data_IF_194383753033
#
_entry.id   IF_194383753033
#
_cell.length_a   1.000
_cell.length_b   1.000
_cell.length_c   1.000
_cell.angle_alpha   90.00
_cell.angle_beta   90.00
_cell.angle_gamma   90.00
#
_symmetry.space_group_name_H-M   'P 1'
#
loop_
_entity.id
_entity.type
_entity.pdbx_description
1 polymer ?
#
# COMPACT_ATOMS: atom_id res chain seq x y z
N UNK A 1 9.25 -29.60 7.16
CA UNK A 1 8.52 -28.43 6.47
C UNK A 1 9.54 -27.04 6.93
N UNK A 2 10.24 -26.52 5.67
CA UNK A 2 11.09 -25.71 6.14
C UNK A 2 10.36 -24.11 6.07
N UNK A 3 10.22 -23.44 7.40
CA UNK A 3 9.42 -21.61 7.17
C UNK A 3 11.18 -21.30 6.29
N UNK A 4 11.05 -20.72 5.13
CA UNK A 4 11.80 -20.07 4.27
C UNK A 4 11.70 -18.63 5.38
N UNK A 5 12.93 -18.34 5.61
CA UNK A 5 12.87 -17.54 5.96
C UNK A 5 12.48 -16.03 5.34
N UNK A 6 11.91 -15.41 6.59
CA UNK A 6 10.49 -14.21 5.54
C UNK A 6 11.39 -13.08 4.92
N UNK A 7 11.66 -13.47 3.33
CA UNK A 7 12.15 -13.13 2.38
C UNK A 7 10.89 -11.62 1.74
N UNK A 8 12.03 -10.43 1.47
CA UNK A 8 10.65 -9.50 0.75
C UNK A 8 11.09 -9.66 -0.23
N UNK A 9 9.62 -10.24 -1.26
CA UNK A 9 9.52 -10.49 -2.62
C UNK A 9 10.06 -9.30 -3.61
N UNK A 10 8.91 -8.19 -3.02
CA UNK A 10 8.82 -6.84 -3.54
C UNK A 10 8.51 -5.29 -2.51
N UNK A 11 8.93 -4.50 -2.70
CA UNK A 11 8.63 -3.09 -1.69
C UNK A 11 7.89 -2.42 -2.88
N UNK A 12 7.06 -1.55 -2.49
CA UNK A 12 6.89 -0.53 -3.20
C UNK A 12 5.88 0.89 -2.62
N UNK A 13 6.50 1.77 -2.07
CA UNK A 13 6.29 2.70 -1.50
C UNK A 13 5.38 3.99 -1.99
N UNK A 14 4.70 4.62 -1.56
CA UNK A 14 3.97 5.54 -2.25
C UNK A 14 3.96 6.82 -0.83
N UNK A 15 4.00 8.04 -1.33
CA UNK A 15 4.17 8.79 -0.21
C UNK A 15 3.76 10.38 -0.70
N UNK A 16 2.46 11.08 -0.85
CA UNK A 16 1.85 12.33 -0.94
C UNK A 16 2.72 13.51 -0.45
N UNK A 17 3.40 13.18 0.67
CA UNK A 17 4.39 14.87 1.26
C UNK A 17 4.31 15.29 2.44
N UNK A 18 3.23 14.30 3.04
CA UNK A 18 2.75 14.43 4.36
C UNK A 18 2.59 13.48 5.34
N UNK A 19 1.77 13.90 6.34
CA UNK A 19 1.50 12.54 7.13
C UNK A 19 0.89 11.43 6.80
N UNK A 20 0.96 10.21 6.06
CA UNK A 20 0.52 9.24 5.11
C UNK A 20 0.10 7.86 6.16
N UNK A 21 -1.25 7.48 6.07
CA UNK A 21 -1.40 6.39 6.91
C UNK A 21 -2.16 5.35 6.04
N UNK A 22 -1.96 3.94 5.74
CA UNK A 22 -2.45 2.97 5.06
C UNK A 22 -3.53 2.22 6.30
N UNK A 23 -4.76 2.08 5.82
CA UNK A 23 -5.80 1.23 7.34
C UNK A 23 -6.55 -0.06 6.41
N UNK A 24 -6.58 0.14 5.26
CA UNK A 24 -6.57 -1.19 4.79
C UNK A 24 -6.38 -1.85 3.49
N UNK A 25 -5.74 -3.03 3.12
CA UNK A 25 -5.91 -4.02 2.26
C UNK A 25 -6.57 -4.91 1.38
N UNK A 26 -6.76 -4.86 0.52
CA UNK A 26 -7.12 -6.17 -0.88
C UNK A 26 -6.41 -6.73 -1.68
N UNK A 27 -6.62 -7.27 -2.02
CA UNK A 27 -5.87 -7.89 -3.30
C UNK A 27 -6.70 -8.74 -4.54
N UNK A 28 -6.98 -8.45 -5.55
CA UNK A 28 -7.84 -9.42 -6.45
C UNK A 28 -7.24 -10.72 -7.14
N UNK A 29 -8.05 -11.02 -8.29
CA UNK A 29 -7.46 -12.88 -8.54
C UNK A 29 -6.69 -12.27 -9.37
N UNK A 30 -5.92 -11.28 -10.06
CA UNK A 30 -5.18 -10.83 -10.85
C UNK A 30 -3.69 -10.53 -10.41
N UNK A 31 -3.47 -10.68 -8.88
CA UNK A 31 -2.73 -10.28 -7.72
C UNK A 31 -2.30 -8.60 -7.81
N UNK A 32 -2.97 -7.88 -8.20
CA UNK A 32 -2.91 -6.26 -7.93
C UNK A 32 -3.57 -5.98 -6.12
N UNK A 33 -2.35 -5.52 -6.02
CA UNK A 33 -2.48 -4.98 -4.58
C UNK A 33 -3.44 -3.44 -4.26
N UNK A 34 -4.59 -3.17 -3.46
CA UNK A 34 -4.92 -2.11 -3.08
C UNK A 34 -5.10 -1.63 -1.52
N UNK A 35 -4.46 -0.62 -1.54
CA UNK A 35 -3.79 -0.08 -0.16
C UNK A 35 -5.17 1.20 0.30
N UNK A 36 -5.74 1.57 1.04
CA UNK A 36 -6.51 2.36 1.22
C UNK A 36 -6.17 2.98 2.61
N UNK A 37 -6.58 4.35 2.96
CA UNK A 37 -6.00 5.26 3.68
C UNK A 37 -6.55 6.99 3.52
N UNK A 38 -5.36 7.42 4.87
CA UNK A 38 -5.41 9.11 4.28
C UNK A 38 -3.95 9.35 4.01
N UNK A 39 -4.18 10.54 3.47
CA UNK A 39 -3.28 11.58 3.02
C UNK A 39 -3.12 12.76 3.81
N UNK A 40 -2.03 13.46 4.15
CA UNK A 40 -2.16 14.65 4.55
C UNK A 40 -1.72 15.69 3.29
N UNK A 41 -2.43 16.53 2.63
CA UNK A 41 -2.07 17.34 1.58
C UNK A 41 -1.28 18.89 1.76
N UNK A 42 -0.79 18.70 3.04
CA UNK A 42 -0.35 20.19 3.94
C UNK A 42 -1.72 21.21 4.22
N UNK A 43 -2.46 20.56 4.22
CA UNK A 43 -3.91 21.46 4.77
C UNK A 43 -5.24 20.67 5.76
N UNK A 44 -5.01 19.55 4.82
CA UNK A 44 -6.43 19.10 5.64
C UNK A 44 -5.90 17.14 4.89
N UNK A 45 -6.31 16.30 5.75
CA UNK A 45 -6.63 15.24 5.31
C UNK A 45 -7.41 14.55 4.18
N UNK A 46 -6.60 13.83 3.05
CA UNK A 46 -7.75 13.29 1.61
C UNK A 46 -7.78 11.97 2.44
N UNK A 47 -9.07 10.84 1.88
CA UNK A 47 -8.87 9.83 1.42
C UNK A 47 -8.54 9.47 0.02
N UNK A 48 -7.27 8.31 0.46
CA UNK A 48 -6.52 7.52 -0.58
C UNK A 48 -6.57 6.66 -1.02
N UNK A 49 -6.66 5.97 -2.47
CA UNK A 49 -6.59 4.29 -2.72
C UNK A 49 -6.24 4.25 -3.87
N UNK A 50 -4.54 3.08 -3.31
CA UNK A 50 -3.65 3.16 -4.30
C UNK A 50 -3.68 1.71 -4.82
N UNK A 51 -3.48 1.37 -6.41
CA UNK A 51 -3.25 0.16 -6.93
C UNK A 51 -1.81 0.05 -7.14
N UNK A 52 -1.60 -1.00 -6.66
CA UNK A 52 0.03 -1.96 -6.70
C UNK A 52 -0.29 -2.41 -8.11
N UNK A 53 -0.04 -2.77 -9.20
CA UNK A 53 -0.07 -3.21 -10.47
C UNK A 53 1.16 -4.82 -10.09
N UNK A 54 0.95 -5.97 -10.55
CA UNK A 54 1.75 -7.14 -11.03
C UNK A 54 2.09 -6.85 -12.53
N UNK A 55 3.20 -7.23 -12.51
CA UNK A 55 3.62 -7.08 -14.06
C UNK A 55 3.63 -8.55 -14.54
#
# INVERSE_FOLDING_TARGET
MQYTNAETVWQKSWNGGGNDGGYGIAVDSSGNVYVTGQSYNGANDDFITIKYRQY
#
